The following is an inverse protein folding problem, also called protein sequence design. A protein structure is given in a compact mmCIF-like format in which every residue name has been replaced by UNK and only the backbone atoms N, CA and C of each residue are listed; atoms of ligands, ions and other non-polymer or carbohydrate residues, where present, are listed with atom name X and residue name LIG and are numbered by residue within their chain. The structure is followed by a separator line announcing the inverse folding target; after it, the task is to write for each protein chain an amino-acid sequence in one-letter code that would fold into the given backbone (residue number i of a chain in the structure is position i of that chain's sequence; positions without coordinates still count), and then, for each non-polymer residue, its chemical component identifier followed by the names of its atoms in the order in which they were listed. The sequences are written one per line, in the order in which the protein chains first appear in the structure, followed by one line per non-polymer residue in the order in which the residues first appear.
data_IF_804565888720
#
_entry.id   IF_804565888720
#
_cell.length_a   1.000
_cell.length_b   1.000
_cell.length_c   1.000
_cell.angle_alpha   90.00
_cell.angle_beta   90.00
_cell.angle_gamma   90.00
#
_symmetry.space_group_name_H-M   'P 1'
#
loop_
_entity.id
_entity.type
_entity.pdbx_description
1 polymer ?
#
# COMPACT_ATOMS: atom_id res chain seq x y z
N UNK A 1 24.85 10.94 3.26
CA UNK A 1 23.70 11.30 4.73
C UNK A 1 24.04 10.28 5.78
N UNK A 2 24.74 9.71 6.49
CA UNK A 2 24.19 9.42 8.00
C UNK A 2 23.50 9.88 8.48
N UNK A 3 22.79 9.34 8.88
CA UNK A 3 21.80 10.18 10.29
C UNK A 3 22.27 10.77 11.39
N UNK A 4 23.74 10.67 11.59
CA UNK A 4 24.15 10.66 12.88
C UNK A 4 25.24 11.84 12.37
N UNK A 5 25.61 11.74 10.98
CA UNK A 5 26.84 13.04 10.31
C UNK A 5 25.99 13.22 9.18
N UNK A 6 25.62 15.15 8.90
CA UNK A 6 25.04 15.61 8.70
C UNK A 6 24.03 16.48 8.55
N UNK A 7 23.11 16.77 7.12
CA UNK A 7 21.98 17.83 7.56
C UNK A 7 21.28 17.42 8.58
N UNK A 8 20.77 16.46 8.89
CA UNK A 8 19.54 15.89 10.31
C UNK A 8 20.54 16.21 11.48
N UNK A 9 22.03 15.87 11.58
CA UNK A 9 22.87 15.92 12.54
C UNK A 9 22.89 17.94 13.28
N UNK A 10 23.28 18.33 11.95
CA UNK A 10 23.43 19.67 11.96
C UNK A 10 22.13 20.71 12.42
N UNK A 11 20.91 19.63 12.60
CA UNK A 11 19.71 20.90 13.03
C UNK A 11 19.32 20.76 14.63
N UNK A 12 20.57 19.89 14.93
CA UNK A 12 20.70 19.85 16.46
C UNK A 12 21.90 20.79 16.75
N UNK A 13 22.58 20.68 16.04
CA UNK A 13 24.34 21.37 16.00
C UNK A 13 24.10 23.04 16.67
N UNK A 14 24.60 23.43 17.95
CA UNK A 14 24.55 24.88 18.52
C UNK A 14 24.79 25.88 17.50
N UNK A 15 25.84 25.40 16.95
CA UNK A 15 27.01 26.19 16.44
C UNK A 15 25.88 26.74 14.51
N UNK A 16 24.88 25.77 14.39
CA UNK A 16 24.27 26.02 13.42
C UNK A 16 23.00 26.77 13.91
N UNK A 17 22.67 26.82 14.71
CA UNK A 17 21.36 26.99 15.44
C UNK A 17 20.68 28.50 14.89
N UNK A 18 21.62 29.22 14.86
CA UNK A 18 21.18 30.74 14.35
C UNK A 18 20.74 30.80 12.66
N UNK A 19 21.26 29.75 12.16
CA UNK A 19 20.87 29.86 10.49
C UNK A 19 19.52 28.85 10.22
N UNK A 20 19.13 28.41 11.60
CA UNK A 20 18.35 27.59 11.34
C UNK A 20 16.61 28.23 11.20
N UNK A 21 15.72 27.96 11.00
CA UNK A 21 14.68 28.40 10.96
C UNK A 21 13.58 28.27 11.78
N UNK A 22 13.21 28.95 13.39
CA UNK A 22 12.47 28.00 14.20
C UNK A 22 11.71 27.15 13.92
N UNK A 23 10.41 27.46 12.66
CA UNK A 23 9.79 26.21 12.43
C UNK A 23 10.50 25.43 11.56
N UNK A 24 11.45 25.19 11.02
CA UNK A 24 12.31 24.01 10.63
C UNK A 24 12.76 22.89 11.60
N UNK A 25 12.96 23.88 12.70
CA UNK A 25 13.26 23.02 14.10
C UNK A 25 12.71 21.84 14.38
N UNK A 26 11.56 22.00 14.27
CA UNK A 26 10.11 21.33 14.92
C UNK A 26 9.62 20.25 13.78
N UNK A 27 10.74 20.48 12.67
CA UNK A 27 9.99 19.62 11.56
C UNK A 27 11.12 19.11 10.80
N UNK A 28 11.84 18.21 11.32
CA UNK A 28 13.10 17.75 11.39
C UNK A 28 12.63 16.00 10.90
N UNK A 29 11.57 15.15 11.85
CA UNK A 29 11.08 14.40 11.24
C UNK A 29 10.02 13.93 10.30
N UNK A 30 9.72 15.16 9.87
CA UNK A 30 8.79 15.59 8.12
C UNK A 30 9.61 15.74 7.27
N UNK A 31 10.48 16.29 7.98
CA UNK A 31 11.88 16.68 6.68
C UNK A 31 12.17 15.24 5.92
N UNK A 32 13.15 14.73 7.15
CA UNK A 32 13.83 13.32 7.29
C UNK A 32 13.28 11.78 7.29
N UNK A 33 11.88 12.04 7.04
CA UNK A 33 10.60 10.91 7.59
C UNK A 33 11.48 10.17 8.49
N UNK A 34 11.53 8.59 8.49
CA UNK A 34 11.95 7.65 9.06
C UNK A 34 13.40 7.09 8.92
N UNK A 35 13.92 8.14 7.82
CA UNK A 35 15.65 7.88 7.31
C UNK A 35 16.09 7.15 8.12
N UNK A 36 16.18 7.43 9.70
CA UNK A 36 17.31 6.76 10.24
C UNK A 36 17.21 5.05 10.51
N UNK A 37 15.70 4.68 10.76
CA UNK A 37 15.37 3.39 10.57
C UNK A 37 15.78 2.54 9.61
N UNK A 38 15.54 3.44 8.04
CA UNK A 38 16.09 2.85 6.77
C UNK A 38 17.69 2.37 7.09
N UNK A 39 18.20 3.45 7.03
CA UNK A 39 19.49 3.67 7.47
C UNK A 39 20.63 2.33 8.11
N UNK A 40 19.50 2.55 9.31
CA UNK A 40 19.96 1.21 10.35
C UNK A 40 19.94 -0.12 9.85
N UNK A 41 19.03 -0.34 9.07
CA UNK A 41 18.74 -1.63 8.56
C UNK A 41 19.57 -2.36 7.77
N UNK A 42 19.80 -0.56 6.69
CA UNK A 42 20.98 -1.03 5.65
C UNK A 42 22.05 -1.11 5.86
N UNK A 43 22.47 -0.62 7.15
CA UNK A 43 24.20 -0.76 7.29
C UNK A 43 24.40 -1.36 8.20
N UNK A 44 23.29 -1.98 9.41
CA UNK A 44 23.74 -2.79 10.24
C UNK A 44 23.35 -4.62 9.68
N UNK A 45 22.36 -5.08 8.79
CA UNK A 45 21.68 -5.82 8.62
C UNK A 45 21.79 -6.21 7.29
N UNK A 46 21.00 -5.04 6.63
CA UNK A 46 21.14 -5.25 5.48
C UNK A 46 22.27 -6.13 4.40
N UNK A 47 22.98 -4.54 4.54
CA UNK A 47 24.45 -4.93 3.48
C UNK A 47 25.75 -6.31 3.54
N UNK A 48 25.55 -6.84 5.41
CA UNK A 48 25.89 -7.80 5.39
C UNK A 48 25.43 -8.72 5.08
N UNK A 49 24.28 -8.81 4.84
CA UNK A 49 23.45 -10.40 4.15
C UNK A 49 23.99 -10.38 2.36
N UNK A 50 23.86 -9.06 1.92
CA UNK A 50 24.53 -8.75 0.85
C UNK A 50 25.82 -9.58 0.17
N UNK A 51 26.66 -8.54 1.38
CA UNK A 51 28.03 -8.79 1.13
C UNK A 51 28.62 -10.30 1.49
N UNK A 52 27.83 -11.31 2.06
CA UNK A 52 27.68 -12.78 2.55
C UNK A 52 27.04 -13.62 1.28
N UNK A 53 26.34 -13.10 0.13
CA UNK A 53 26.26 -13.39 -1.00
C UNK A 53 27.17 -13.54 -2.36
N UNK A 54 28.44 -12.33 -1.93
CA UNK A 54 29.36 -12.60 -3.34
C UNK A 54 29.73 -13.76 -4.04
N UNK A 55 29.77 -14.69 -2.90
CA UNK A 55 30.54 -16.19 -3.92
C UNK A 55 29.27 -16.72 -4.88
N UNK A 56 28.35 -16.21 -4.33
CA UNK A 56 26.96 -17.44 -4.69
C UNK A 56 25.95 -16.23 -4.74
N UNK A 57 26.20 -15.47 -5.79
CA UNK A 57 24.78 -14.41 -6.00
C UNK A 57 23.45 -14.60 -6.15
N UNK A 58 23.19 -16.04 -6.82
CA UNK A 58 21.96 -16.53 -7.03
C UNK A 58 21.44 -16.98 -5.56
N UNK A 59 22.19 -16.87 -4.23
CA UNK A 59 21.47 -17.03 -2.99
C UNK A 59 20.89 -15.70 -2.55
N UNK A 60 21.30 -14.61 -3.10
CA UNK A 60 20.74 -13.31 -2.46
C UNK A 60 19.00 -13.30 -2.91
N UNK A 61 18.35 -13.79 -3.32
CA UNK A 61 16.85 -14.31 -3.02
C UNK A 61 16.61 -14.24 -1.72
N UNK A 62 17.17 -15.70 -0.85
CA UNK A 62 16.83 -15.44 0.72
C UNK A 62 16.96 -14.28 1.36
N UNK A 63 17.83 -13.79 0.97
CA UNK A 63 18.31 -12.33 1.87
C UNK A 63 17.29 -11.96 1.64
N UNK A 64 16.28 -10.99 0.37
CA UNK A 64 15.17 -10.82 0.43
C UNK A 64 13.65 -11.40 1.04
N UNK A 65 14.19 -12.52 1.20
CA UNK A 65 12.76 -12.82 1.81
C UNK A 65 12.70 -13.00 3.12
N UNK A 66 13.95 -13.05 3.61
CA UNK A 66 14.09 -12.75 5.34
C UNK A 66 13.17 -11.84 6.16
N UNK A 67 14.00 -10.70 5.41
CA UNK A 67 13.64 -9.29 5.70
C UNK A 67 12.60 -8.28 5.34
N UNK A 68 12.10 -8.15 6.44
CA UNK A 68 10.72 -6.69 6.23
C UNK A 68 11.62 -5.51 5.58
N UNK A 69 10.91 -5.02 4.74
CA UNK A 69 10.99 -3.80 3.89
C UNK A 69 10.01 -2.75 4.23
N UNK A 70 9.15 -2.84 5.38
CA UNK A 70 8.38 -2.26 5.51
C UNK A 70 8.47 -0.81 6.06
N UNK A 71 9.18 -0.61 6.27
CA UNK A 71 9.62 0.56 6.87
C UNK A 71 9.74 1.84 5.55
N UNK A 72 9.89 1.61 4.35
CA UNK A 72 9.51 2.39 3.07
C UNK A 72 8.33 2.98 2.81
N UNK A 73 7.36 2.29 3.06
CA UNK A 73 6.02 2.59 3.08
C UNK A 73 5.83 3.96 3.83
N UNK A 74 6.08 4.11 4.93
CA UNK A 74 6.18 4.98 6.20
C UNK A 74 6.96 6.19 5.26
N UNK A 75 8.28 5.86 4.75
CA UNK A 75 9.31 7.06 4.33
C UNK A 75 8.19 7.38 3.29
N UNK A 76 7.52 6.41 1.99
CA UNK A 76 6.94 7.57 0.88
C UNK A 76 5.79 7.80 1.15
N UNK A 77 4.78 7.84 2.19
CA UNK A 77 3.67 8.22 2.79
C UNK A 77 4.00 10.07 3.03
N UNK A 78 5.47 10.10 3.69
CA UNK A 78 5.91 11.22 4.46
C UNK A 78 6.19 11.75 3.30
N UNK A 79 6.79 11.31 2.00
CA UNK A 79 7.79 11.93 1.34
C UNK A 79 6.85 13.17 0.57
N UNK A 80 5.87 13.43 0.23
CA UNK A 80 5.01 14.56 0.15
C UNK A 80 5.03 15.49 0.77
N UNK A 81 5.45 15.23 2.31
CA UNK A 81 4.82 16.63 3.26
C UNK A 81 6.60 17.22 3.32
N UNK A 82 7.47 16.14 3.28
CA UNK A 82 9.27 16.13 3.23
C UNK A 82 8.90 17.32 1.63
N UNK A 83 8.67 17.06 1.02
CA UNK A 83 9.01 17.90 -0.36
C UNK A 83 7.78 18.97 -0.31
N UNK A 84 6.88 19.59 -0.05
CA UNK A 84 6.72 20.85 0.17
C UNK A 84 7.24 21.52 1.50
N UNK A 85 7.54 20.83 2.56
CA UNK A 85 8.71 21.78 3.47
C UNK A 85 9.42 22.12 2.65
N UNK A 86 10.05 21.07 2.33
CA UNK A 86 11.52 21.27 1.39
C UNK A 86 11.35 22.75 0.20
N UNK A 87 10.23 22.70 -0.26
CA UNK A 87 9.92 23.80 -1.51
C UNK A 87 10.36 25.21 -0.58
N UNK A 88 9.66 25.35 0.60
CA UNK A 88 9.33 26.16 1.53
C UNK A 88 11.09 26.89 2.02
N UNK A 89 12.16 25.84 2.28
CA UNK A 89 13.19 26.09 2.63
C UNK A 89 14.21 25.95 2.14
N UNK A 90 13.43 25.72 0.90
CA UNK A 90 15.09 25.39 -0.02
C UNK A 90 16.23 26.23 -0.29
N UNK A 91 16.05 27.05 -0.18
CA UNK A 91 17.23 28.73 -0.74
C UNK A 91 17.87 28.63 1.25
N UNK A 92 17.34 28.48 2.32
CA UNK A 92 17.56 28.84 3.78
C UNK A 92 19.42 28.52 3.95
N UNK A 93 19.99 29.09 4.27
CA UNK A 93 20.94 29.47 4.55
C UNK A 93 21.64 28.41 5.46
N UNK A 94 20.58 27.85 5.97
CA UNK A 94 21.02 26.44 7.28
C UNK A 94 21.44 25.63 5.81
N UNK A 95 20.73 25.28 4.88
CA UNK A 95 20.89 23.91 4.27
C UNK A 95 22.39 24.57 3.09
N UNK A 96 22.38 25.67 2.88
CA UNK A 96 23.39 25.88 1.93
C UNK A 96 24.71 25.48 3.15
N UNK A 97 24.83 25.86 3.99
CA UNK A 97 25.84 26.02 4.68
C UNK A 97 26.40 24.42 4.92
N UNK A 98 25.43 23.93 5.37
CA UNK A 98 25.30 21.79 5.39
C UNK A 98 26.27 21.27 4.14
N UNK A 99 25.32 22.11 3.25
CA UNK A 99 25.66 21.30 1.89
C UNK A 99 27.35 21.74 1.59
N UNK A 100 28.16 22.97 2.21
CA UNK A 100 29.29 23.34 1.36
C UNK A 100 30.28 22.39 2.47
N UNK A 101 29.54 22.50 3.94
CA UNK A 101 30.88 21.64 4.80
C UNK A 101 30.84 20.30 4.50
N UNK A 102 29.44 19.48 4.28
CA UNK A 102 29.30 18.35 3.12
C UNK A 102 30.50 18.59 2.24
N UNK A 103 30.74 19.10 1.32
CA UNK A 103 31.71 19.39 0.08
C UNK A 103 30.38 18.47 -0.85
N UNK A 104 28.51 18.80 -0.55
CA UNK A 104 27.82 18.10 -2.04
C UNK A 104 27.69 18.67 -2.76
N UNK A 105 27.91 18.17 -3.89
CA UNK A 105 27.07 18.80 -5.77
C UNK A 105 25.78 18.78 -5.39
N UNK A 106 24.93 17.62 -4.91
CA UNK A 106 24.03 17.75 -5.08
C UNK A 106 22.89 18.31 -4.06
N UNK A 107 21.68 18.93 -4.44
CA UNK A 107 21.14 19.35 -3.08
C UNK A 107 20.22 18.48 -2.54
N UNK A 108 19.85 19.09 -0.49
CA UNK A 108 19.19 18.06 -0.05
C UNK A 108 18.11 16.91 -0.70
N UNK A 109 17.20 17.50 -1.31
CA UNK A 109 16.42 16.88 -2.03
C UNK A 109 16.60 15.58 -2.81
N UNK A 110 17.57 15.65 -3.48
CA UNK A 110 18.15 14.59 -4.20
C UNK A 110 18.76 13.24 -3.32
N UNK A 111 19.25 13.45 -2.32
CA UNK A 111 19.39 12.22 -1.12
C UNK A 111 18.17 11.90 -0.81
N UNK A 112 17.11 12.98 0.01
CA UNK A 112 15.78 12.72 0.03
C UNK A 112 15.37 11.52 -0.96
N UNK A 113 15.17 11.48 -2.29
CA UNK A 113 14.55 10.72 -2.89
C UNK A 113 15.37 9.78 -3.37
N UNK A 114 16.58 9.25 -2.76
CA UNK A 114 17.44 8.02 -2.73
C UNK A 114 16.41 6.66 -1.71
N UNK A 115 16.01 6.65 -1.02
CA UNK A 115 14.86 5.54 -0.36
C UNK A 115 13.70 5.34 -1.05
N UNK A 116 12.75 6.31 -1.76
CA UNK A 116 11.91 5.58 -2.95
C UNK A 116 12.71 5.39 -4.20
N UNK A 117 14.17 5.56 -4.58
CA UNK A 117 14.49 4.96 -5.78
C UNK A 117 15.27 3.81 -5.78
N UNK A 118 15.69 3.47 -4.11
CA UNK A 118 16.15 2.58 -3.65
C UNK A 118 15.33 1.29 -3.98
N UNK A 119 14.01 1.60 -3.31
CA UNK A 119 12.94 0.51 -3.44
C UNK A 119 12.35 -0.01 -4.80
N UNK A 120 12.32 1.45 -5.50
CA UNK A 120 11.96 0.26 -7.21
C UNK A 120 13.14 0.14 -7.86
N UNK A 121 14.50 0.16 -7.33
CA UNK A 121 15.73 -0.51 -8.18
C UNK A 121 16.24 -2.32 -7.52
N UNK A 122 15.57 -2.59 -6.58
CA UNK A 122 15.79 -3.79 -5.78
C UNK A 122 14.86 -4.85 -7.31
N UNK A 123 13.64 -4.50 -7.49
CA UNK A 123 13.25 -5.58 -8.24
C UNK A 123 13.80 -5.71 -9.98
N UNK A 124 14.30 -4.51 -10.03
CA UNK A 124 15.14 -4.46 -11.20
C UNK A 124 16.66 -5.58 -11.20
N UNK A 125 16.95 -5.23 -10.00
CA UNK A 125 18.39 -6.08 -9.96
C UNK A 125 18.39 -7.25 -9.56
N UNK A 126 17.14 -7.93 -8.91
CA UNK A 126 16.73 -9.38 -8.92
C UNK A 126 16.38 -9.41 -10.33
N UNK A 127 15.63 -8.96 -11.43
CA UNK A 127 15.34 -9.29 -12.54
C UNK A 127 16.11 -9.30 -13.10
N UNK A 128 17.12 -8.74 -13.82
CA UNK A 128 18.68 -8.77 -14.06
C UNK A 128 19.09 -10.00 -14.02
N UNK A 129 19.42 -10.21 -12.34
CA UNK A 129 20.46 -11.19 -11.82
C UNK A 129 19.32 -12.77 -12.33
N UNK A 130 18.42 -13.19 -11.93
CA UNK A 130 17.30 -13.70 -12.79
C UNK A 130 17.34 -14.53 -14.29
N UNK A 131 17.71 -13.58 -15.02
CA UNK A 131 18.09 -13.82 -16.20
C UNK A 131 19.57 -14.55 -16.61
N UNK A 132 20.31 -14.39 -15.49
CA UNK A 132 21.61 -15.30 -15.81
C UNK A 132 22.02 -16.40 -14.81
N UNK A 133 20.66 -16.60 -14.12
CA UNK A 133 21.07 -18.00 -12.84
C UNK A 133 20.32 -19.02 -13.52
N UNK A 134 19.79 -19.05 -14.73
CA UNK A 134 18.13 -20.48 -14.90
C UNK A 134 18.62 -21.12 -14.61
N UNK A 135 19.98 -22.05 -14.62
CA UNK A 135 20.39 -23.28 -14.04
C UNK A 135 21.14 -23.62 -12.75
N UNK A 136 20.69 -22.21 -11.88
CA UNK A 136 21.52 -22.28 -10.78
C UNK A 136 20.69 -23.22 -9.39
N UNK A 137 20.93 -23.83 -8.37
CA UNK A 137 20.49 -23.62 -6.92
C UNK A 137 20.07 -22.16 -6.38
N UNK A 138 18.65 -22.13 -6.18
CA UNK A 138 18.54 -20.56 -5.30
C UNK A 138 17.34 -19.74 -6.59
N UNK A 139 17.25 -20.39 -7.65
CA UNK A 139 16.64 -19.14 -8.60
C UNK A 139 15.00 -19.38 -8.37
N UNK A 140 14.37 -20.43 -7.58
CA UNK A 140 13.24 -20.34 -7.10
C UNK A 140 12.94 -18.89 -6.21
N UNK A 141 13.86 -19.07 -4.90
CA UNK A 141 14.20 -17.75 -4.13
C UNK A 141 14.25 -16.66 -4.93
N UNK A 142 14.79 -16.42 -5.86
CA UNK A 142 15.24 -15.16 -6.51
C UNK A 142 13.89 -15.06 -7.53
N UNK A 143 12.89 -15.76 -7.91
CA UNK A 143 11.95 -15.28 -8.34
C UNK A 143 10.77 -15.46 -7.49
N UNK A 144 10.89 -15.82 -6.21
CA UNK A 144 9.62 -15.07 -5.29
C UNK A 144 10.17 -13.99 -4.35
N UNK A 145 11.44 -13.90 -4.36
CA UNK A 145 12.13 -12.05 -3.74
C UNK A 145 11.68 -11.23 -4.46
N UNK A 146 11.68 -11.40 -6.43
CA UNK A 146 11.30 -10.66 -7.05
C UNK A 146 9.98 -10.73 -7.00
N UNK A 147 8.62 -11.33 -6.62
CA UNK A 147 7.14 -11.35 -6.54
C UNK A 147 7.36 -10.40 -5.37
N UNK A 148 7.67 -10.54 -4.22
CA UNK A 148 7.90 -10.17 -3.11
C UNK A 148 8.22 -8.39 -2.99
N UNK A 149 9.25 -8.57 -3.87
CA UNK A 149 9.70 -6.55 -4.39
C UNK A 149 8.65 -6.18 -5.27
N UNK A 150 8.18 -6.88 -5.96
CA UNK A 150 6.83 -6.19 -7.54
C UNK A 150 6.08 -5.87 -6.33
N UNK A 151 5.71 -6.45 -5.71
CA UNK A 151 4.54 -6.78 -4.26
C UNK A 151 4.65 -5.74 -3.21
N UNK A 152 5.82 -5.13 -2.77
CA UNK A 152 5.80 -4.06 -2.09
C UNK A 152 6.02 -3.07 -2.20
N UNK A 153 6.48 -2.66 -4.07
CA UNK A 153 6.59 -1.62 -4.53
C UNK A 153 5.50 -0.67 -4.97
N UNK A 154 4.36 -2.11 -5.02
CA UNK A 154 2.91 -1.95 -5.41
C UNK A 154 1.96 -1.37 -4.72
N UNK A 155 2.18 -2.35 -3.18
CA UNK A 155 1.29 -1.76 -2.10
C UNK A 155 2.08 -0.54 -1.92
N UNK A 156 3.20 -0.54 -1.31
CA UNK A 156 3.55 1.32 -0.92
C UNK A 156 3.20 1.97 -1.88
N UNK A 157 3.06 2.03 -3.43
CA UNK A 157 2.35 3.11 -4.24
C UNK A 157 0.53 2.85 -4.09
N UNK A 158 0.20 2.06 -3.61
CA UNK A 158 -0.97 2.37 -3.21
C UNK A 158 -1.72 2.71 -2.41
N UNK A 159 -1.11 2.90 -1.56
CA UNK A 159 -0.85 3.25 0.04
C UNK A 159 -0.75 4.49 0.17
N UNK A 160 0.12 5.57 -0.99
CA UNK A 160 0.07 6.39 -1.52
C UNK A 160 -1.18 7.10 -1.76
N UNK A 161 -1.57 6.50 -2.44
CA UNK A 161 -3.53 6.87 -2.41
C UNK A 161 -4.24 6.85 -1.36
N UNK A 162 -3.90 6.08 -0.48
CA UNK A 162 -4.99 5.53 0.41
C UNK A 162 -4.87 6.85 1.38
N UNK A 163 -3.53 7.52 1.78
CA UNK A 163 -3.85 8.64 2.65
C UNK A 163 -3.83 9.92 1.71
N UNK A 164 -4.52 9.81 0.79
CA UNK A 164 -5.56 11.08 -0.62
C UNK A 164 -6.49 11.03 -0.20
N UNK A 165 -7.37 9.91 0.72
CA UNK A 165 -9.02 9.87 0.67
C UNK A 165 -9.11 10.46 2.07
N UNK A 166 -10.56 11.01 1.54
CA UNK A 166 -10.63 12.31 2.81
C UNK A 166 -12.28 12.12 3.26
N UNK A 167 -13.17 12.57 4.42
CA UNK A 167 -14.41 12.20 4.72
C UNK A 167 -14.77 10.92 5.19
N UNK A 168 -13.46 9.93 5.35
CA UNK A 168 -14.31 8.67 5.97
C UNK A 168 -14.42 9.09 7.51
N UNK A 169 -15.34 8.59 7.86
CA UNK A 169 -15.74 9.07 9.75
C UNK A 169 -15.12 7.48 10.59
N UNK A 170 -13.66 7.21 10.14
CA UNK A 170 -13.44 5.69 10.95
C UNK A 170 -11.80 5.71 10.24
N UNK A 171 -11.15 4.82 10.61
CA UNK A 171 -9.73 4.56 10.41
C UNK A 171 -9.54 3.54 9.45
N UNK A 172 -9.02 3.63 8.21
CA UNK A 172 -9.01 3.28 7.32
C UNK A 172 -7.80 2.00 7.21
N UNK A 173 -6.91 2.44 8.07
CA UNK A 173 -5.71 1.07 9.14
C UNK A 173 -6.84 -0.27 9.57
N UNK A 174 -8.36 0.12 9.66
CA UNK A 174 -8.59 -1.07 10.26
C UNK A 174 -9.36 -2.31 9.06
N UNK A 175 -9.53 -1.13 8.34
CA UNK A 175 -9.65 -1.91 6.97
C UNK A 175 -8.69 -3.08 6.89
N UNK A 176 -7.90 -3.00 7.13
CA UNK A 176 -6.32 -3.76 6.71
C UNK A 176 -5.65 -3.25 5.33
N UNK A 177 -4.65 -4.42 4.51
CA UNK A 177 -3.57 -4.00 3.71
C UNK A 177 -4.50 -3.20 2.63
N UNK A 178 -4.49 -2.26 1.66
CA UNK A 178 -5.06 -2.18 0.27
C UNK A 178 -4.24 -3.08 -1.03
N UNK A 179 -4.77 -3.77 -1.45
CA UNK A 179 -4.69 -5.02 -2.44
C UNK A 179 -4.52 -3.99 -3.27
N UNK A 180 -5.62 -3.47 -4.40
CA UNK A 180 -5.83 -3.09 -5.20
C UNK A 180 -6.66 -1.05 -5.17
N UNK A 181 -6.40 -0.54 -6.02
CA UNK A 181 -6.95 0.49 -6.73
C UNK A 181 -6.90 0.84 -8.06
N UNK A 182 -7.92 1.40 -8.12
CA UNK A 182 -8.20 2.25 -10.06
C UNK A 182 -9.85 2.86 -10.12
N UNK A 183 -9.86 3.75 -11.38
CA UNK A 183 -10.91 4.47 -11.70
C UNK A 183 -11.91 3.60 -12.42
N UNK A 184 -13.46 3.53 -12.26
CA UNK A 184 -14.20 2.97 -13.14
C UNK A 184 -15.50 4.25 -13.62
N UNK A 185 -16.07 3.38 -13.94
CA UNK A 185 -17.33 3.51 -14.49
C UNK A 185 -18.02 2.57 -13.67
N UNK A 186 -19.05 3.16 -12.80
CA UNK A 186 -20.14 2.71 -11.93
C UNK A 186 -21.52 2.90 -12.24
N UNK A 187 -22.21 2.00 -12.26
CA UNK A 187 -23.25 1.78 -12.17
C UNK A 187 -24.35 1.15 -11.14
N UNK A 188 -25.54 1.61 -10.64
CA UNK A 188 -25.71 1.54 -8.96
C UNK A 188 -27.50 0.38 -10.17
N UNK A 189 -27.86 -0.90 -9.59
CA UNK A 189 -28.65 -1.59 -9.96
C UNK A 189 -29.09 -1.76 -8.87
N UNK A 190 -30.35 -1.46 -8.57
CA UNK A 190 -31.42 -1.37 -6.65
C UNK A 190 -32.26 -2.12 -7.16
N UNK A 191 -32.25 -3.57 -6.49
CA UNK A 191 -33.59 -4.59 -6.79
C UNK A 191 -34.79 -3.36 -5.79
N UNK A 192 -36.04 -3.50 -6.40
CA UNK A 192 -37.23 -2.31 -6.04
C UNK A 192 -36.88 -2.31 -4.69
N UNK A 193 -36.53 -1.36 -3.55
CA UNK A 193 -36.91 -0.73 -2.45
C UNK A 193 -37.44 0.55 -2.71
N UNK A 194 -38.12 1.18 -1.30
CA UNK A 194 -38.69 2.20 -1.72
C UNK A 194 -38.12 3.42 -1.20
N UNK A 195 -36.56 3.33 -1.10
CA UNK A 195 -35.56 4.46 -0.87
C UNK A 195 -35.22 4.59 -2.71
N UNK A 196 -35.91 6.20 -2.24
CA UNK A 196 -36.06 6.74 -3.79
C UNK A 196 -34.53 7.58 -3.75
N UNK A 197 -33.31 6.60 -4.12
CA UNK A 197 -31.63 7.42 -4.64
C UNK A 197 -32.08 7.40 -6.06
N UNK A 198 -32.46 8.97 -6.31
CA UNK A 198 -32.58 9.66 -8.10
C UNK A 198 -32.28 8.49 -9.36
N UNK A 199 -33.21 7.87 -10.16
CA UNK A 199 -33.04 7.26 -11.16
C UNK A 199 -31.51 7.64 -12.05
N UNK A 200 -31.09 8.92 -11.81
CA UNK A 200 -29.57 9.59 -12.84
C UNK A 200 -28.48 8.40 -12.88
N UNK A 201 -28.36 7.54 -11.73
CA UNK A 201 -27.37 6.81 -11.71
C UNK A 201 -27.93 5.33 -12.57
N UNK A 202 -29.07 4.90 -13.14
CA UNK A 202 -29.64 4.03 -13.75
C UNK A 202 -28.85 3.96 -14.85
N UNK A 203 -29.10 5.47 -15.47
CA UNK A 203 -28.39 5.56 -17.09
C UNK A 203 -27.05 6.25 -17.46
N UNK A 204 -26.60 6.89 -15.97
CA UNK A 204 -25.39 7.48 -16.57
C UNK A 204 -24.37 6.57 -15.54
N UNK A 205 -23.47 6.27 -15.88
CA UNK A 205 -22.21 5.66 -15.01
C UNK A 205 -21.94 6.90 -14.51
N UNK A 206 -21.77 6.37 -12.84
CA UNK A 206 -20.65 7.38 -11.90
C UNK A 206 -19.25 6.98 -12.04
N UNK A 207 -18.51 7.89 -12.30
CA UNK A 207 -17.03 7.82 -11.99
C UNK A 207 -16.44 7.73 -10.55
N UNK A 208 -16.08 6.35 -10.47
CA UNK A 208 -15.45 6.30 -9.07
C UNK A 208 -14.20 5.55 -8.94
N UNK A 209 -13.41 5.87 -7.87
CA UNK A 209 -12.37 5.21 -8.04
C UNK A 209 -12.61 4.48 -6.60
N UNK A 210 -12.16 3.09 -6.72
CA UNK A 210 -12.23 1.41 -5.77
C UNK A 210 -11.08 1.65 -5.14
N UNK A 211 -10.96 1.25 -3.95
CA UNK A 211 -10.14 1.02 -2.96
C UNK A 211 -10.58 -0.40 -2.50
N UNK A 212 -9.82 -1.46 -3.06
CA UNK A 212 -10.09 -2.89 -2.28
C UNK A 212 -9.14 -3.02 -1.56
N UNK A 213 -9.34 -3.41 -0.24
CA UNK A 213 -8.94 -3.51 1.18
C UNK A 213 -9.10 -5.09 1.33
N UNK A 214 -8.29 -5.77 2.39
CA UNK A 214 -8.38 -6.59 2.69
C UNK A 214 -9.80 -7.18 3.40
N UNK A 215 -10.76 -6.46 3.89
CA UNK A 215 -11.77 -6.14 4.54
C UNK A 215 -12.95 -5.42 4.34
N UNK A 216 -12.87 -4.61 2.95
CA UNK A 216 -13.94 -3.80 2.72
C UNK A 216 -13.36 -3.19 1.06
N UNK A 217 -14.17 -3.29 0.68
CA UNK A 217 -14.06 -2.64 -0.69
C UNK A 217 -14.91 -0.82 -0.86
N UNK A 218 -13.85 0.14 -0.77
CA UNK A 218 -13.98 1.68 -0.93
C UNK A 218 -14.26 2.15 -1.95
N UNK A 219 -15.54 3.02 -1.67
CA UNK A 219 -15.98 3.45 -3.21
C UNK A 219 -15.51 5.48 -2.90
N UNK A 220 -14.57 5.65 -3.94
CA UNK A 220 -14.06 6.97 -3.66
C UNK A 220 -14.83 7.56 -4.85
N UNK A 221 -15.04 9.50 -4.83
CA UNK A 221 -15.15 10.01 -6.37
C UNK A 221 -14.24 10.94 -6.28
N UNK A 222 -13.32 10.95 -6.88
CA UNK A 222 -11.91 11.55 -7.33
C UNK A 222 -11.85 12.88 -7.58
N UNK A 223 -11.74 13.63 -6.78
CA UNK A 223 -11.64 15.76 -6.89
C UNK A 223 -10.28 16.29 -7.68
N UNK A 224 -10.81 16.46 -8.91
CA UNK A 224 -9.45 17.14 -10.22
C UNK A 224 -9.81 18.57 -8.83
N UNK A 225 -8.41 19.07 -8.45
CA UNK A 225 -8.53 20.46 -7.20
C UNK A 225 -8.05 21.62 -8.41
N UNK A 226 -8.64 22.61 -8.83
CA UNK A 226 -8.50 23.60 -9.56
C UNK A 226 -7.90 24.72 -9.05
N UNK A 227 -6.72 24.34 -8.20
CA UNK A 227 -5.99 25.26 -7.23
C UNK A 227 -4.57 24.99 -7.91
N UNK A 228 -4.08 26.90 -8.24
CA UNK A 228 -3.03 26.80 -8.72
C UNK A 228 -1.55 26.68 -8.09
N UNK A 229 -1.64 25.83 -7.17
CA UNK A 229 -1.17 24.90 -6.23
C UNK A 229 -0.30 24.10 -7.10
N UNK A 230 0.74 23.86 -7.36
CA UNK A 230 2.07 22.59 -7.85
C UNK A 230 1.72 21.81 -7.48
N UNK A 231 0.65 21.28 -6.23
CA UNK A 231 0.46 20.27 -5.80
C UNK A 231 -0.78 19.79 -6.43
N UNK A 232 -0.43 18.92 -7.80
CA UNK A 232 -1.23 18.02 -8.37
C UNK A 232 -1.86 16.97 -7.91
N UNK A 233 -1.90 16.71 -6.62
CA UNK A 233 -2.26 15.40 -5.86
C UNK A 233 -3.37 15.24 -6.57
N UNK A 234 -3.64 13.87 -6.56
CA UNK A 234 -5.25 13.24 -7.28
C UNK A 234 -5.85 13.21 -5.42
N UNK A 235 -6.91 14.07 -5.17
CA UNK A 235 -7.52 13.91 -3.71
C UNK A 235 -8.74 13.06 -4.02
N UNK A 236 -9.06 12.27 -3.09
CA UNK A 236 -10.55 11.30 -3.41
C UNK A 236 -11.65 11.39 -2.13
N UNK A 237 -12.81 11.42 -2.39
CA UNK A 237 -13.73 11.66 -1.33
C UNK A 237 -14.10 10.22 -1.14
N UNK A 238 -14.31 10.07 0.04
CA UNK A 238 -15.00 8.67 0.53
C UNK A 238 -16.99 8.96 -0.42
N UNK A 239 -17.40 7.79 -0.54
CA UNK A 239 -18.67 7.85 -0.95
C UNK A 239 -19.05 6.53 -0.33
N UNK A 240 -18.68 5.50 -0.23
CA UNK A 240 -19.31 4.39 0.30
C UNK A 240 -18.50 3.51 0.50
N UNK A 241 -18.53 2.13 1.43
CA UNK A 241 -18.16 1.28 1.34
C UNK A 241 -18.66 0.15 1.49
N UNK A 242 -17.80 -1.56 1.05
CA UNK A 242 -18.84 -2.55 1.16
C UNK A 242 -18.38 -3.59 1.76
N UNK A 243 -18.57 -4.26 3.42
CA UNK A 243 -17.50 -5.48 4.01
C UNK A 243 -17.50 -6.33 2.98
N UNK A 244 -16.26 -6.59 2.91
CA UNK A 244 -16.24 -7.74 2.27
C UNK A 244 -16.71 -9.34 2.66
N UNK A 245 -17.23 -9.58 3.56
CA UNK A 245 -18.26 -10.64 4.45
C UNK A 245 -19.21 -10.96 3.90
N UNK A 246 -19.88 -9.60 2.98
CA UNK A 246 -21.33 -9.43 2.55
C UNK A 246 -21.25 -9.17 0.94
N UNK A 247 -19.96 -9.23 -0.08
CA UNK A 247 -19.59 -8.78 -0.77
C UNK A 247 -19.65 -10.18 -1.91
N UNK A 248 -20.01 -10.28 -3.07
CA UNK A 248 -20.40 -11.69 -4.07
C UNK A 248 -19.88 -10.67 -5.45
N UNK A 249 -19.34 -11.62 -6.74
CA UNK A 249 -19.20 -10.74 -7.78
C UNK A 249 -19.85 -11.40 -8.76
N UNK A 250 -20.12 -11.19 -9.84
CA UNK A 250 -20.57 -11.73 -11.34
C UNK A 250 -19.51 -11.64 -12.26
N UNK A 251 -18.74 -12.33 -12.96
CA UNK A 251 -17.80 -12.09 -13.85
C UNK A 251 -18.68 -11.69 -15.25
N UNK A 252 -19.21 -11.97 -15.58
CA UNK A 252 -19.92 -12.04 -17.03
C UNK A 252 -21.40 -11.04 -16.72
N UNK A 253 -21.05 -10.08 -18.05
CA UNK A 253 -22.18 -8.98 -18.04
C UNK A 253 -22.55 -9.10 -19.55
N UNK A 254 -23.32 -9.10 -19.71
CA UNK A 254 -23.75 -8.93 -21.19
C UNK A 254 -23.69 -7.97 -21.70
N UNK A 255 -23.05 -7.62 -23.26
CA UNK A 255 -22.83 -6.61 -24.09
C UNK A 255 -21.49 -5.72 -23.51
N UNK A 256 -20.53 -6.01 -22.96
CA UNK A 256 -19.26 -5.71 -22.85
C UNK A 256 -18.45 -7.08 -21.63
N UNK A 257 -17.00 -7.21 -22.15
CA UNK A 257 -16.11 -8.35 -22.16
C UNK A 257 -15.53 -7.44 -20.39
N UNK A 258 -15.48 -6.11 -20.85
CA UNK A 258 -14.93 -5.31 -19.54
C UNK A 258 -15.75 -5.32 -18.41
N UNK A 259 -16.63 -5.42 -18.18
CA UNK A 259 -18.01 -5.08 -17.36
C UNK A 259 -18.05 -6.58 -16.54
N UNK A 260 -17.74 -6.23 -14.92
CA UNK A 260 -18.36 -7.10 -14.24
C UNK A 260 -19.70 -6.57 -13.28
N UNK A 261 -19.94 -7.47 -12.04
CA UNK A 261 -20.82 -6.82 -11.28
C UNK A 261 -20.43 -7.23 -9.60
N UNK A 262 -20.87 -6.53 -9.07
CA UNK A 262 -20.04 -6.61 -7.30
C UNK A 262 -21.49 -5.95 -6.88
N UNK A 263 -21.58 -7.27 -6.01
CA UNK A 263 -23.11 -7.32 -5.23
C UNK A 263 -22.86 -7.11 -4.17
N UNK A 264 -23.79 -6.92 -3.13
CA UNK A 264 -23.74 -6.73 -2.03
C UNK A 264 -24.71 -7.46 -0.83
N UNK A 265 -24.81 -7.98 0.18
CA UNK A 265 -25.99 -8.26 1.32
C UNK A 265 -27.17 -9.29 -0.46
N UNK A 266 -26.67 -10.24 -0.21
CA UNK A 266 -27.60 -10.88 -1.28
C UNK A 266 -27.84 -9.94 -2.03
N UNK A 267 -27.75 -9.70 -2.87
CA UNK A 267 -27.76 -8.49 -4.50
C UNK A 267 -29.21 -7.55 -3.73
N UNK A 268 -29.20 -7.18 -2.32
CA UNK A 268 -30.01 -5.63 -2.40
C UNK A 268 -29.27 -4.52 -2.93
N UNK A 269 -27.75 -4.22 -3.08
CA UNK A 269 -27.31 -3.35 -3.96
C UNK A 269 -26.19 -4.31 -4.99
N UNK A 270 -26.65 -4.23 -6.11
CA UNK A 270 -25.31 -4.19 -7.39
C UNK A 270 -24.93 -3.70 -7.91
N UNK A 271 -23.58 -3.29 -8.35
CA UNK A 271 -22.60 -2.29 -8.58
C UNK A 271 -22.49 -3.05 -10.05
N UNK A 272 -22.72 -2.64 -10.90
CA UNK A 272 -21.31 -2.85 -12.50
C UNK A 272 -20.53 -1.74 -12.53
N UNK A 273 -19.73 -2.56 -12.56
CA UNK A 273 -18.26 -1.97 -13.01
C UNK A 273 -17.68 -2.16 -14.60
N UNK A 274 -17.04 -1.59 -15.01
CA UNK A 274 -16.46 -1.16 -16.28
C UNK A 274 -14.98 -0.61 -16.06
N UNK A 275 -13.87 -2.33 -16.25
CA UNK A 275 -12.47 -1.48 -16.07
C UNK A 275 -12.27 -1.05 -17.45
N UNK A 276 -11.05 -0.79 -17.47
CA UNK A 276 -10.60 0.55 -18.55
C UNK A 276 -10.07 -0.78 -19.95
N UNK A 277 -9.31 -1.50 -19.00
CA UNK A 277 -9.13 -3.49 -20.02
C UNK A 277 -9.70 -4.26 -19.55
N UNK A 278 -9.72 -5.32 -20.54
CA UNK A 278 -10.18 -6.39 -20.17
C UNK A 278 -9.26 -7.17 -18.66
N UNK A 279 -7.42 -6.90 -19.10
CA UNK A 279 -7.09 -7.45 -18.12
C UNK A 279 -6.99 -7.04 -16.75
N UNK A 280 -7.35 -5.57 -16.65
CA UNK A 280 -7.72 -4.62 -15.38
C UNK A 280 -8.51 -5.41 -14.67
N UNK A 281 -10.02 -5.88 -15.48
CA UNK A 281 -10.86 -6.66 -15.18
C UNK A 281 -10.75 -7.63 -14.22
N UNK A 282 -9.98 -8.69 -14.91
CA UNK A 282 -9.22 -10.24 -14.57
C UNK A 282 -8.50 -9.79 -13.09
N UNK A 283 -8.16 -9.15 -13.17
CA UNK A 283 -6.58 -8.87 -12.21
C UNK A 283 -7.60 -8.49 -10.78
N UNK A 284 -8.98 -7.84 -11.28
CA UNK A 284 -9.94 -7.21 -9.97
C UNK A 284 -10.45 -8.04 -9.90
N UNK A 285 -11.08 -8.89 -10.81
CA UNK A 285 -11.58 -10.51 -9.74
C UNK A 285 -10.83 -11.42 -9.72
N UNK A 286 -9.88 -11.61 -9.87
CA UNK A 286 -8.66 -12.67 -9.13
C UNK A 286 -8.34 -12.41 -7.71
N UNK A 287 -8.03 -10.79 -7.55
CA UNK A 287 -7.95 -10.75 -6.30
C UNK A 287 -9.07 -10.14 -5.39
N UNK A 288 -10.28 -10.38 -5.85
CA UNK A 288 -11.71 -10.25 -4.65
C UNK A 288 -11.54 -11.65 -4.97
N UNK A 289 -12.00 -12.61 -5.38
CA UNK A 289 -11.79 -14.19 -5.81
C UNK A 289 -10.91 -14.74 -4.49
N UNK A 290 -9.58 -14.23 -4.56
CA UNK A 290 -8.95 -14.39 -3.27
C UNK A 290 -9.20 -14.53 -1.75
N UNK A 291 -9.76 -13.12 -1.79
CA UNK A 291 -10.39 -12.55 -0.55
C UNK A 291 -11.33 -13.63 -0.32
N UNK A 292 -12.11 -13.64 -1.36
CA UNK A 292 -13.53 -14.13 -1.06
C UNK A 292 -13.20 -16.11 -0.47
N UNK A 293 -12.28 -16.51 -1.39
CA UNK A 293 -11.68 -17.78 -0.65
C UNK A 293 -11.40 -17.18 0.86
N UNK A 294 -10.50 -16.84 0.87
CA UNK A 294 -9.73 -16.90 2.53
C UNK A 294 -10.92 -17.27 3.43
N UNK A 295 -12.10 -15.95 2.87
CA UNK A 295 -13.17 -15.60 4.33
C UNK A 295 -13.74 -17.22 4.33
N UNK A 296 -14.37 -17.50 2.84
CA UNK A 296 -14.86 -19.29 3.26
C UNK A 296 -13.91 -20.44 3.78
N UNK A 297 -12.73 -20.29 3.64
CA UNK A 297 -11.52 -21.39 4.62
C UNK A 297 -11.81 -21.04 5.79
N UNK A 298 -11.87 -19.54 5.89
CA UNK A 298 -11.95 -19.09 7.40
C UNK A 298 -13.26 -19.79 8.62
N UNK A 299 -14.31 -19.58 7.79
CA UNK A 299 -15.80 -20.05 7.73
C UNK A 299 -15.63 -21.33 8.07
N UNK A 300 -15.17 -22.22 7.30
CA UNK A 300 -15.15 -24.09 7.50
C UNK A 300 -14.39 -24.05 8.54
N UNK A 301 -12.77 -23.39 8.81
CA UNK A 301 -12.21 -23.69 9.80
C UNK A 301 -12.73 -23.45 11.27
N UNK A 302 -13.46 -22.41 11.36
CA UNK A 302 -14.54 -21.95 12.48
C UNK A 302 -16.05 -23.33 12.75
N UNK A 303 -16.12 -23.46 11.93
CA UNK A 303 -17.04 -24.39 11.84
C UNK A 303 -16.94 -25.87 12.30
N UNK A 304 -15.90 -26.22 12.05
CA UNK A 304 -14.77 -27.27 11.92
C UNK A 304 -14.75 -27.59 13.93
N UNK A 305 -14.00 -26.41 14.20
CA UNK A 305 -13.65 -25.98 15.35
C UNK A 305 -14.86 -26.39 16.44
N UNK A 306 -15.93 -25.46 16.28
CA UNK A 306 -17.17 -25.65 16.94
C UNK A 306 -17.87 -27.05 17.02
N UNK A 307 -17.90 -27.77 15.77
CA UNK A 307 -18.08 -29.11 15.90
C UNK A 307 -17.15 -30.14 16.61
N UNK A 308 -16.20 -29.89 16.96
CA UNK A 308 -15.06 -30.52 17.84
C UNK A 308 -15.38 -30.26 18.81
N UNK A 309 -15.67 -28.94 19.24
CA UNK A 309 -16.25 -28.31 21.00
C UNK A 309 -17.49 -28.88 21.28
N UNK A 310 -18.37 -29.11 20.42
CA UNK A 310 -20.11 -29.48 20.91
C UNK A 310 -19.75 -30.96 20.82
N UNK A 311 -18.93 -31.82 20.25
CA UNK A 311 -18.65 -33.26 20.58
C UNK A 311 -17.56 -33.25 21.73
N UNK A 312 -16.81 -32.42 22.50
CA UNK A 312 -16.40 -32.79 23.53
C UNK A 312 -17.61 -32.09 24.99
N UNK A 313 -18.25 -31.36 24.46
CA UNK A 313 -19.04 -31.21 25.30
C UNK A 313 -20.53 -32.25 25.88
N UNK A 314 -20.65 -33.22 24.53
CA UNK A 314 -21.66 -34.37 24.15
C UNK A 314 -20.82 -35.66 25.06
N UNK A 315 -19.85 -35.58 25.09
CA UNK A 315 -19.06 -36.46 25.50
C UNK A 315 -18.78 -36.29 27.46
N UNK A 316 -18.69 -34.92 28.01
CA UNK A 316 -19.08 -34.67 28.91
C UNK A 316 -20.23 -34.79 29.98
N UNK A 317 -21.28 -35.08 29.11
CA UNK A 317 -22.56 -35.39 29.46
C UNK A 317 -23.29 -36.82 29.55
N UNK A 318 -22.25 -37.36 28.82
CA UNK A 318 -22.56 -38.77 28.65
C UNK A 318 -22.13 -40.06 29.91
N UNK A 319 -21.07 -39.39 30.40
CA UNK A 319 -19.99 -39.76 31.86
C UNK A 319 -21.06 -39.38 32.82
N UNK A 320 -21.90 -38.48 33.27
CA UNK A 320 -22.47 -37.73 34.07
C UNK A 320 -23.97 -38.86 34.42
N UNK A 321 -23.87 -39.57 33.60
CA UNK A 321 -25.27 -40.33 34.14
C UNK A 321 -25.22 -41.72 34.24
N UNK A 322 -24.07 -42.12 34.20
CA UNK A 322 -23.66 -43.69 35.32
C UNK A 322 -22.94 -43.28 36.61
N UNK A 323 -23.66 -42.76 37.14
CA UNK A 323 -23.24 -42.92 38.73
C UNK A 323 -24.76 -43.21 39.76
#
# INVERSE_FOLDING_TARGET
ITPDDGYRAEMDNPTMAFLLPPLLRSCKDVLFGNMPEIYDFHNNIFLHHLESCLEAPERVGYCFLEKDFQMYEKYCQNKPQSESLWRQYAESLFFQECQKKLEHKLSLDSYLLKPVQRLTKYQLLLKELLKYSTSCEGVKELQEALVAMLDLVKSVNDSMHQISITGYDGDLGELGKVLMQGSFSVWVGHQKGPTKMKDLARFKPMQRHLFLYEKALVFCKKREEHCDSYDKRSSYSFKHFLKMNAVGITENVKGDLRKFEIWYSGREEVYVVQAQTFDLKMTWLNEIRKILFKQQQLIKGKVSSLRKSSRHVQNLDDFGSRV
#
